data_IF_528100650707
#
_entry.id   IF_528100650707
#
_cell.length_a   1.000
_cell.length_b   1.000
_cell.length_c   1.000
_cell.angle_alpha   90.00
_cell.angle_beta   90.00
_cell.angle_gamma   90.00
#
_symmetry.space_group_name_H-M   'P 1'
#
loop_
_entity.id
_entity.type
_entity.pdbx_description
1 polymer ?
#
# COMPACT_ATOMS: atom_id res chain seq x y z
N UNK A 1 12.27 -3.35 11.15
CA UNK A 1 11.47 -2.18 11.64
C UNK A 1 10.48 -2.02 10.42
N UNK A 2 9.14 -2.13 10.36
CA UNK A 2 8.54 -2.42 9.90
C UNK A 2 7.68 -0.65 9.69
N UNK A 3 7.60 -0.96 7.69
CA UNK A 3 7.14 0.28 7.53
C UNK A 3 5.80 0.62 7.03
N UNK A 4 4.98 2.01 7.73
CA UNK A 4 4.10 1.82 7.06
C UNK A 4 3.80 3.60 6.29
N UNK A 5 3.14 3.22 5.27
CA UNK A 5 3.06 4.16 3.56
C UNK A 5 2.04 4.45 3.06
N UNK A 6 2.07 5.77 2.52
CA UNK A 6 0.74 5.49 1.62
C UNK A 6 1.27 6.24 0.57
N UNK A 7 0.27 5.99 -1.04
CA UNK A 7 0.72 6.57 -2.26
C UNK A 7 -0.81 7.00 -2.85
N UNK A 8 -0.97 7.95 -2.85
CA UNK A 8 -1.94 8.51 -3.19
C UNK A 8 -1.53 9.76 -4.61
N UNK A 9 -3.05 9.19 -5.46
CA UNK A 9 -3.01 10.00 -6.98
C UNK A 9 -4.17 9.97 -7.63
N UNK A 10 -4.23 10.67 -8.47
CA UNK A 10 -5.50 11.37 -8.91
C UNK A 10 -5.08 11.02 -10.62
N UNK A 11 -6.38 10.28 -11.16
CA UNK A 11 -5.89 10.22 -12.51
C UNK A 11 -7.25 10.84 -13.76
N UNK A 12 -6.56 10.67 -14.77
CA UNK A 12 -8.18 11.16 -16.08
C UNK A 12 -9.22 10.07 -15.34
N UNK A 13 -10.82 10.88 -15.26
CA UNK A 13 -11.73 10.05 -14.79
C UNK A 13 -12.08 9.29 -16.49
N UNK A 14 -11.80 8.99 -17.54
CA UNK A 14 -12.03 8.06 -18.41
C UNK A 14 -11.05 7.41 -18.31
N UNK A 15 -9.99 7.24 -17.60
CA UNK A 15 -8.89 6.11 -16.76
C UNK A 15 -9.61 5.08 -16.06
N UNK A 16 -10.53 5.97 -14.75
CA UNK A 16 -11.08 5.27 -13.93
C UNK A 16 -11.16 3.47 -13.85
N UNK A 17 -11.98 3.06 -14.67
CA UNK A 17 -12.30 1.47 -14.56
C UNK A 17 -10.97 1.00 -15.02
N UNK A 18 -10.00 1.33 -15.91
CA UNK A 18 -8.71 0.72 -16.29
C UNK A 18 -7.77 0.82 -14.87
N UNK A 19 -8.10 1.88 -14.51
CA UNK A 19 -6.86 2.11 -12.91
C UNK A 19 -7.35 0.63 -12.10
N UNK A 20 -8.79 0.84 -11.90
CA UNK A 20 -9.33 -0.24 -11.08
C UNK A 20 -9.14 -1.42 -11.22
N UNK A 21 -8.83 -1.98 -12.95
CA UNK A 21 -8.75 -3.59 -12.88
C UNK A 21 -7.32 -3.99 -12.21
N UNK A 22 -6.59 -2.51 -12.67
CA UNK A 22 -5.06 -2.84 -12.20
C UNK A 22 -4.59 -2.99 -11.20
N UNK A 23 -5.50 -1.86 -10.18
CA UNK A 23 -5.16 -2.22 -8.81
C UNK A 23 -5.56 -3.73 -8.41
N UNK A 24 -6.67 -3.95 -9.19
CA UNK A 24 -7.23 -5.64 -8.43
C UNK A 24 -5.92 -6.96 -9.26
N UNK A 25 -5.48 -6.19 -9.85
CA UNK A 25 -4.47 -7.56 -10.46
C UNK A 25 -3.35 -7.53 -9.71
N UNK A 26 -2.64 -6.23 -9.08
CA UNK A 26 -1.17 -5.81 -8.75
C UNK A 26 -2.12 -6.25 -7.35
N UNK A 27 -2.76 -5.96 -6.41
CA UNK A 27 -3.42 -6.68 -5.19
C UNK A 27 -3.14 -8.16 -4.85
N UNK A 28 -3.98 -8.82 -5.95
CA UNK A 28 -3.98 -9.98 -5.98
C UNK A 28 -2.23 -10.58 -6.23
N UNK A 29 -1.38 -10.04 -7.17
CA UNK A 29 -0.24 -10.49 -7.31
C UNK A 29 0.87 -10.16 -5.72
N UNK A 30 0.75 -9.07 -5.29
CA UNK A 30 0.68 -8.88 -3.49
C UNK A 30 0.62 -9.65 -3.09
N UNK A 31 -1.06 -10.34 -2.86
CA UNK A 31 -1.44 -11.45 -1.56
C UNK A 31 -0.39 -12.95 -1.78
N UNK A 32 -0.54 -13.25 -3.51
CA UNK A 32 0.23 -14.01 -3.52
C UNK A 32 1.77 -14.41 -3.83
N UNK A 33 2.35 -13.30 -3.65
CA UNK A 33 4.00 -13.51 -3.98
C UNK A 33 4.63 -12.70 -3.25
N UNK A 34 4.35 -11.82 -2.30
CA UNK A 34 4.75 -10.74 -0.90
C UNK A 34 4.46 -10.94 0.01
N UNK A 35 5.21 -12.20 0.72
CA UNK A 35 4.99 -12.49 2.40
C UNK A 35 5.82 -11.13 3.14
N UNK A 36 6.46 -10.52 2.45
CA UNK A 36 6.54 -9.73 3.70
C UNK A 36 6.01 -7.90 3.36
N UNK A 37 5.13 -7.98 2.27
CA UNK A 37 4.13 -6.77 2.65
C UNK A 37 2.76 -7.78 3.61
N UNK A 38 3.18 -7.27 4.73
CA UNK A 38 2.18 -7.57 5.59
C UNK A 38 0.71 -6.73 5.34
N UNK A 39 0.26 -5.81 4.99
CA UNK A 39 -0.85 -5.48 4.34
C UNK A 39 -0.89 -4.32 3.18
N UNK A 40 -1.76 -4.49 2.16
CA UNK A 40 -1.98 -3.64 0.92
C UNK A 40 -3.53 -3.28 1.01
N UNK A 41 -4.09 -2.29 1.05
CA UNK A 41 -5.55 -1.34 0.75
C UNK A 41 -5.02 -0.85 -0.12
N UNK A 42 -6.12 -0.92 -0.76
CA UNK A 42 -6.29 0.49 -2.32
C UNK A 42 -7.63 0.64 -2.03
N UNK A 43 -8.26 2.36 -1.88
CA UNK A 43 -9.09 2.83 -1.60
C UNK A 43 -8.98 3.80 -2.90
N UNK A 44 -10.63 4.17 -3.17
CA UNK A 44 -11.20 4.93 -3.90
C UNK A 44 -12.04 6.23 -3.12
N UNK A 45 -11.60 7.61 -3.63
CA UNK A 45 -12.04 8.70 -3.02
C UNK A 45 -13.84 8.80 -3.50
N UNK A 46 -14.65 8.51 -2.24
CA UNK A 46 -16.31 8.80 -2.51
C UNK A 46 -16.51 9.78 -3.51
N UNK A 47 -15.96 11.11 -3.04
CA UNK A 47 -16.28 12.10 -3.38
C UNK A 47 -15.55 12.68 -4.65
N UNK A 48 -14.97 11.85 -4.73
CA UNK A 48 -13.88 12.36 -5.78
C UNK A 48 -13.78 11.06 -6.69
N UNK A 49 -14.72 10.41 -7.51
CA UNK A 49 -13.83 8.85 -7.92
C UNK A 49 -12.43 8.45 -8.87
N UNK A 50 -11.72 9.82 -8.89
CA UNK A 50 -10.96 9.92 -9.70
C UNK A 50 -9.36 9.72 -8.93
N UNK A 51 -9.41 9.98 -7.27
CA UNK A 51 -8.37 10.06 -6.76
C UNK A 51 -9.07 8.55 -5.86
N UNK A 52 -7.34 8.36 -5.93
CA UNK A 52 -7.10 6.77 -5.12
C UNK A 52 -6.15 6.88 -3.96
N UNK A 53 -6.28 6.13 -2.95
CA UNK A 53 -4.92 6.20 -1.78
C UNK A 53 -4.82 4.47 -1.44
N UNK A 54 -3.48 4.57 -1.81
CA UNK A 54 -2.91 3.02 -1.45
C UNK A 54 -2.08 2.94 0.08
N UNK A 55 -2.54 2.19 1.26
CA UNK A 55 -2.02 1.75 2.18
C UNK A 55 -1.23 0.54 2.11
N UNK A 56 0.49 0.50 2.37
CA UNK A 56 1.17 -0.51 2.51
C UNK A 56 1.44 -0.53 4.11
N UNK A 57 1.87 -1.77 4.26
CA UNK A 57 2.80 -1.92 5.66
C UNK A 57 3.66 -3.13 5.05
N UNK A 58 5.32 -3.06 5.33
CA UNK A 58 6.25 -3.37 5.16
C UNK A 58 6.59 -4.22 5.89
N UNK A 59 7.18 -5.14 6.48
CA UNK A 59 8.04 -6.02 7.57
C UNK A 59 9.13 -5.41 7.92
N UNK A 60 10.00 -4.77 6.71
CA UNK A 60 10.99 -3.86 7.13
C UNK A 60 11.65 -3.73 5.90
N UNK A 61 12.54 -3.19 5.42
CA UNK A 61 13.09 -2.20 4.37
C UNK A 61 13.93 -3.23 3.06
N UNK A 62 14.08 -4.51 3.05
CA UNK A 62 13.63 -5.03 2.66
C UNK A 62 12.84 -5.99 1.62
N UNK A 63 11.71 -6.09 2.68
CA UNK A 63 10.86 -5.93 1.92
C UNK A 63 9.78 -5.35 0.91
N UNK A 64 9.96 -3.84 1.20
CA UNK A 64 10.00 -2.34 1.05
C UNK A 64 10.50 -2.33 -0.78
N UNK A 65 11.49 -2.36 -0.79
CA UNK A 65 12.76 -2.98 -2.15
C UNK A 65 11.81 -3.79 -2.77
N UNK A 66 11.95 -5.26 -2.47
CA UNK A 66 11.42 -6.18 -3.20
C UNK A 66 10.20 -5.46 -3.89
N UNK A 67 9.63 -5.33 -3.00
CA UNK A 67 8.15 -4.62 -3.60
C UNK A 67 8.39 -3.98 -5.11
N UNK A 68 9.28 -2.48 -4.46
CA UNK A 68 9.48 -1.75 -5.61
C UNK A 68 10.25 -2.33 -6.99
N UNK A 69 10.74 -3.37 -6.79
CA UNK A 69 11.70 -4.13 -7.97
C UNK A 69 10.27 -5.08 -8.72
N UNK A 70 9.22 -5.27 -8.10
CA UNK A 70 8.95 -6.31 -8.83
C UNK A 70 8.33 -5.96 -10.35
N UNK A 71 7.96 -7.18 -11.12
CA UNK A 71 7.54 -6.46 -12.32
C UNK A 71 5.99 -6.64 -12.03
N UNK A 72 5.26 -6.56 -10.90
CA UNK A 72 4.04 -6.40 -11.05
C UNK A 72 3.92 -4.91 -10.73
N UNK A 73 4.56 -4.37 -10.31
CA UNK A 73 5.01 -2.87 -9.69
C UNK A 73 5.31 -2.11 -11.03
N UNK A 74 6.12 -2.95 -11.88
CA UNK A 74 6.39 -1.90 -13.36
C UNK A 74 5.18 -2.15 -14.11
N UNK A 75 4.33 -3.17 -14.40
CA UNK A 75 3.44 -3.70 -14.87
C UNK A 75 2.08 -2.45 -14.61
N UNK A 76 1.90 -2.39 -13.22
CA UNK A 76 0.92 -1.65 -13.04
C UNK A 76 1.09 -0.44 -13.00
N UNK A 77 2.14 0.35 -13.31
CA UNK A 77 2.93 1.66 -12.97
C UNK A 77 2.86 2.18 -14.88
N UNK A 78 3.13 0.71 -15.80
CA UNK A 78 2.87 1.07 -17.06
C UNK A 78 1.39 1.43 -17.31
N UNK A 79 0.65 0.99 -16.71
CA UNK A 79 -0.87 1.18 -16.73
C UNK A 79 -1.00 2.91 -15.92
N UNK A 80 -0.84 3.37 -14.78
CA UNK A 80 -1.45 4.26 -14.50
C UNK A 80 -0.57 5.74 -14.86
N UNK A 81 0.47 5.70 -15.19
CA UNK A 81 1.19 6.56 -14.92
C UNK A 81 1.56 7.74 -15.97
N UNK A 82 0.52 7.09 -17.01
CA UNK A 82 0.31 7.97 -18.16
C UNK A 82 -0.59 8.54 -18.32
N UNK A 83 -1.85 8.28 -16.92
CA UNK A 83 -3.01 9.20 -16.89
C UNK A 83 -3.40 9.63 -15.36
N UNK A 84 -2.10 10.10 -15.12
CA UNK A 84 -2.00 11.07 -13.71
C UNK A 84 -2.78 12.36 -14.07
N UNK A 85 -2.96 12.98 -12.68
CA UNK A 85 -3.24 14.43 -13.17
C UNK A 85 -3.24 14.80 -11.80
N UNK A 86 -2.33 16.20 -11.93
CA UNK A 86 -1.84 16.90 -10.96
C UNK A 86 -0.77 16.52 -10.42
N UNK A 87 -0.01 15.65 -10.81
CA UNK A 87 1.25 15.78 -10.82
C UNK A 87 1.81 13.76 -10.61
N UNK A 88 2.43 13.61 -10.05
CA UNK A 88 2.92 11.94 -9.48
C UNK A 88 2.03 11.62 -8.55
N UNK A 89 2.56 10.08 -8.29
CA UNK A 89 2.04 9.78 -6.70
C UNK A 89 2.87 10.46 -5.60
N UNK A 90 1.79 10.82 -4.85
CA UNK A 90 2.22 11.53 -3.34
C UNK A 90 2.96 10.13 -2.43
N UNK A 91 4.12 9.94 -1.78
CA UNK A 91 3.95 8.88 -0.98
C UNK A 91 4.61 9.93 0.41
N UNK A 92 3.72 9.17 1.16
CA UNK A 92 4.03 9.56 2.43
C UNK A 92 4.29 8.52 3.78
N UNK A 93 5.16 9.06 4.88
CA UNK A 93 5.91 7.85 5.49
C UNK A 93 5.10 7.83 6.99
N UNK A 94 4.84 6.83 7.50
CA UNK A 94 3.78 7.22 8.85
C UNK A 94 4.32 6.12 9.94
N UNK A 95 4.26 6.63 11.20
CA UNK A 95 4.55 5.70 12.30
C UNK A 95 3.59 5.28 12.90
N UNK A 96 3.04 4.33 13.20
CA UNK A 96 1.97 3.74 14.10
C UNK A 96 2.20 4.42 16.06
N UNK A 97 1.51 5.29 15.90
CA UNK A 97 1.22 5.88 17.08
C UNK A 97 -0.46 4.85 18.11
N UNK A 98 -0.84 4.41 18.02
CA UNK A 98 -2.17 3.49 18.21
C UNK A 98 -2.95 2.75 17.28
N UNK A 99 -3.31 1.67 17.46
CA UNK A 99 -4.38 1.12 16.20
C UNK A 99 -5.26 -0.03 17.57
N UNK A 100 -6.25 -0.42 17.14
CA UNK A 100 -7.17 -1.45 17.30
C UNK A 100 -7.45 -2.25 16.13
N UNK A 101 -6.98 -3.11 15.61
CA UNK A 101 -7.04 -3.74 14.33
C UNK A 101 -8.22 -5.31 14.96
N UNK A 102 -8.77 -5.82 14.08
CA UNK A 102 -9.42 -6.90 14.47
C UNK A 102 -8.22 -8.17 14.60
N UNK A 103 -8.57 -9.18 15.32
CA UNK A 103 -7.60 -10.50 15.97
C UNK A 103 -6.51 -10.95 14.78
N UNK A 104 -6.83 -11.21 13.07
CA UNK A 104 -6.21 -11.94 12.56
C UNK A 104 -5.57 -10.68 11.81
N UNK A 105 -5.86 -9.53 11.93
CA UNK A 105 -4.72 -8.41 11.18
C UNK A 105 -4.05 -7.80 12.43
N UNK A 106 -4.07 -7.82 13.74
CA UNK A 106 -3.53 -8.02 15.01
C UNK A 106 -2.43 -8.72 14.68
N UNK A 107 -2.74 -9.97 14.51
CA UNK A 107 -1.59 -10.98 14.57
C UNK A 107 -0.45 -10.41 13.29
N UNK A 108 -1.47 -9.91 12.34
CA UNK A 108 0.32 -9.64 11.42
C UNK A 108 0.81 -8.57 11.54
N UNK A 109 0.05 -7.20 12.48
CA UNK A 109 0.37 -6.09 12.88
C UNK A 109 1.78 -6.55 14.08
N UNK A 110 1.28 -7.69 14.75
CA UNK A 110 2.17 -7.90 15.90
C UNK A 110 3.54 -8.22 15.20
N UNK A 111 3.52 -9.37 14.15
CA UNK A 111 4.33 -10.00 13.46
C UNK A 111 5.69 -8.80 12.73
N UNK A 112 4.65 -7.67 11.87
CA UNK A 112 5.81 -6.85 11.48
C UNK A 112 6.47 -6.20 12.52
N UNK A 113 5.82 -5.45 13.73
CA UNK A 113 5.63 -4.57 14.71
C UNK A 113 6.81 -5.25 15.65
N UNK A 114 7.23 -6.62 15.72
CA UNK A 114 7.68 -7.47 16.59
C UNK A 114 8.89 -6.95 17.14
N UNK A 115 9.52 -5.78 17.50
CA UNK A 115 10.65 -5.38 17.80
C UNK A 115 10.88 -4.94 19.47
N UNK A 116 11.72 -4.88 19.87
CA UNK A 116 11.48 -4.20 21.31
C UNK A 116 10.81 -3.00 21.82
N UNK A 117 11.46 -2.19 20.48
CA UNK A 117 11.05 -0.98 20.56
C UNK A 117 9.27 -1.22 20.68
N UNK A 118 8.88 -1.71 19.95
CA UNK A 118 7.43 -1.60 19.70
C UNK A 118 6.78 -1.64 21.04
N UNK A 119 7.53 -2.97 21.37
CA UNK A 119 6.71 -3.87 22.39
C UNK A 119 6.26 -2.85 24.25
N UNK A 120 7.07 -1.42 23.71
CA UNK A 120 6.84 -0.70 24.66
C UNK A 120 5.14 0.22 24.15
N UNK A 121 4.99 0.29 23.01
CA UNK A 121 3.92 0.98 23.05
C UNK A 121 2.66 0.48 23.43
N UNK A 122 2.41 -0.64 23.72
CA UNK A 122 1.68 -1.84 24.51
C UNK A 122 0.48 -0.76 25.08
N UNK A 123 0.57 0.30 26.11
CA UNK A 123 -0.24 0.84 26.66
C UNK A 123 -1.19 1.17 25.57
#
# INVERSE_FOLDING_TARGET
MAIFQTGGYQVKPSAVDKVKQAIRDFVRYVQENEPGTKMYLAWQQKSDPTRFLHLFIFEDAAAQTRHGQSEAVKRFESVYSLELVGGDVVFTDYELVSGKPTGEQWARLRSVSNSPASTSQKG
#
